data_IF_985475318438
#
_entry.id   IF_985475318438
#
_cell.length_a   1.000
_cell.length_b   1.000
_cell.length_c   1.000
_cell.angle_alpha   90.00
_cell.angle_beta   90.00
_cell.angle_gamma   90.00
#
_symmetry.space_group_name_H-M   'P 1'
#
loop_
_entity.id
_entity.type
_entity.pdbx_description
1 polymer ?
#
# COMPACT_ATOMS: atom_id res chain seq x y z
N UNK A 1 0.44 5.53 20.48
CA UNK A 1 -0.75 4.89 20.32
C UNK A 1 -2.28 6.36 20.93
N UNK A 2 -3.69 5.56 19.99
CA UNK A 2 -4.57 7.23 20.70
C UNK A 2 -5.17 7.03 22.03
N UNK A 3 -5.87 7.78 22.22
CA UNK A 3 -6.60 7.55 23.89
C UNK A 3 -8.00 6.32 23.55
N UNK A 4 -7.76 5.46 24.37
CA UNK A 4 -8.77 4.05 23.97
C UNK A 4 -10.24 4.77 23.59
N UNK A 5 -10.72 5.80 23.95
CA UNK A 5 -12.24 6.24 23.68
C UNK A 5 -12.34 6.16 22.48
N UNK A 6 -10.82 7.23 21.88
CA UNK A 6 -11.08 7.80 20.40
C UNK A 6 -10.86 6.46 19.79
N UNK A 7 -10.09 5.69 19.88
CA UNK A 7 -10.12 4.39 19.24
C UNK A 7 -11.01 3.43 18.91
N UNK A 8 -11.79 3.35 20.09
CA UNK A 8 -12.93 2.94 19.85
C UNK A 8 -13.83 3.29 18.76
N UNK A 9 -14.14 4.76 19.01
CA UNK A 9 -15.23 5.25 18.24
C UNK A 9 -15.17 5.18 16.76
N UNK A 10 -13.60 5.42 16.74
CA UNK A 10 -12.98 5.33 14.96
C UNK A 10 -13.39 4.12 14.49
N UNK A 11 -12.79 2.59 15.27
CA UNK A 11 -13.17 1.56 14.69
C UNK A 11 -15.01 1.45 14.86
N UNK A 12 -15.45 1.86 15.71
CA UNK A 12 -16.91 1.48 15.09
C UNK A 12 -17.59 2.67 14.05
N UNK A 13 -17.13 3.50 13.36
CA UNK A 13 -17.14 4.19 12.02
C UNK A 13 -16.40 3.94 11.16
N UNK A 14 -15.25 2.84 11.30
CA UNK A 14 -14.48 2.43 10.14
C UNK A 14 -14.73 1.11 9.59
N UNK A 15 -15.40 0.30 10.88
CA UNK A 15 -15.59 -1.22 10.58
C UNK A 15 -16.47 -1.59 9.47
N UNK A 16 -17.64 -0.54 9.15
CA UNK A 16 -18.69 -1.35 7.95
C UNK A 16 -18.00 -0.95 6.59
N UNK A 17 -16.89 0.03 6.27
CA UNK A 17 -16.09 0.03 5.38
C UNK A 17 -15.54 -1.09 5.01
N UNK A 18 -15.01 -2.06 5.77
CA UNK A 18 -14.40 -3.34 5.73
C UNK A 18 -15.22 -4.61 6.10
N UNK A 19 -16.49 -4.33 5.56
CA UNK A 19 -17.82 -5.79 5.55
C UNK A 19 -17.71 -6.23 4.52
N UNK A 20 -17.78 -8.01 4.74
CA UNK A 20 -17.85 -8.97 3.27
C UNK A 20 -18.34 -7.93 2.08
N UNK A 21 -19.31 -7.18 2.26
CA UNK A 21 -20.10 -6.89 1.53
C UNK A 21 -19.53 -5.98 0.46
N UNK A 22 -18.76 -5.33 1.29
CA UNK A 22 -17.60 -4.06 0.40
C UNK A 22 -16.54 -4.43 -0.01
N UNK A 23 -16.10 -5.88 0.53
CA UNK A 23 -15.39 -6.42 -0.31
C UNK A 23 -15.12 -7.59 -1.26
N UNK A 24 -16.58 -7.62 -1.48
CA UNK A 24 -17.28 -8.47 -2.68
C UNK A 24 -17.17 -7.65 -3.84
N UNK A 25 -17.54 -6.16 -3.80
CA UNK A 25 -17.71 -4.86 -4.10
C UNK A 25 -16.59 -4.56 -5.46
N UNK A 26 -15.48 -5.27 -4.53
CA UNK A 26 -13.81 -4.95 -4.71
C UNK A 26 -13.60 -6.13 -5.97
N UNK A 27 -13.80 -6.99 -6.30
CA UNK A 27 -13.71 -8.24 -6.76
C UNK A 27 -13.03 -8.16 -7.84
N UNK A 28 -13.31 -6.99 -8.89
CA UNK A 28 -13.25 -6.65 -10.05
C UNK A 28 -11.95 -6.35 -9.94
N UNK A 29 -11.82 -5.13 -9.45
CA UNK A 29 -10.68 -4.25 -8.75
C UNK A 29 -9.40 -5.65 -8.70
N UNK A 30 -9.59 -6.65 -7.53
CA UNK A 30 -8.84 -7.33 -7.44
C UNK A 30 -7.98 -8.34 -8.50
N UNK A 31 -9.48 -8.69 -9.10
CA UNK A 31 -8.90 -9.70 -10.22
C UNK A 31 -8.28 -8.79 -11.79
N UNK A 32 -8.23 -7.47 -11.83
CA UNK A 32 -8.00 -6.81 -12.58
C UNK A 32 -6.25 -6.72 -12.49
N UNK A 33 -6.01 -6.21 -10.78
CA UNK A 33 -4.42 -6.24 -10.27
C UNK A 33 -3.68 -7.22 -10.28
N UNK A 34 -4.86 -8.23 -10.09
CA UNK A 34 -4.05 -9.70 -10.29
C UNK A 34 -3.37 -9.96 -11.61
N UNK A 35 -4.35 -9.76 -12.65
CA UNK A 35 -4.12 -9.68 -13.94
C UNK A 35 -2.47 -8.92 -14.55
N UNK A 36 -2.90 -8.08 -14.16
CA UNK A 36 -1.98 -7.20 -14.35
C UNK A 36 -0.41 -7.19 -13.40
N UNK A 37 -0.47 -7.74 -11.98
CA UNK A 37 1.07 -8.39 -11.15
C UNK A 37 1.26 -9.33 -12.34
N UNK A 38 0.28 -10.67 -13.03
CA UNK A 38 1.08 -11.20 -13.33
C UNK A 38 1.62 -11.27 -14.75
N UNK A 39 1.05 -10.39 -15.44
CA UNK A 39 1.72 -9.54 -16.72
C UNK A 39 3.16 -8.97 -16.50
N UNK A 40 3.12 -8.67 -15.28
CA UNK A 40 4.26 -7.80 -14.95
C UNK A 40 5.70 -8.65 -14.75
N UNK A 41 4.93 -9.35 -13.83
CA UNK A 41 5.83 -10.83 -13.68
C UNK A 41 6.71 -11.64 -14.72
N UNK A 42 5.54 -11.79 -15.54
CA UNK A 42 5.92 -12.19 -16.55
C UNK A 42 7.13 -12.30 -17.49
N UNK A 43 7.62 -10.85 -17.39
CA UNK A 43 8.85 -10.57 -17.80
C UNK A 43 10.07 -10.89 -17.80
N UNK A 44 10.10 -11.21 -16.27
CA UNK A 44 10.81 -12.34 -15.57
C UNK A 44 11.29 -13.65 -15.45
N UNK A 45 10.55 -14.23 -16.67
CA UNK A 45 10.41 -15.61 -16.97
C UNK A 45 11.61 -15.78 -17.69
N UNK A 46 12.28 -16.86 -17.26
CA UNK A 46 13.53 -17.35 -17.69
C UNK A 46 15.03 -16.36 -16.87
N UNK A 47 14.73 -15.66 -16.85
CA UNK A 47 16.00 -14.64 -16.14
C UNK A 47 16.73 -14.88 -15.05
N UNK A 48 16.41 -16.20 -14.03
CA UNK A 48 16.99 -16.54 -12.91
C UNK A 48 16.04 -15.41 -11.39
N UNK A 49 17.16 -15.59 -10.84
CA UNK A 49 16.08 -14.74 -9.45
C UNK A 49 15.76 -13.22 -9.32
N UNK A 50 14.80 -12.44 -9.17
CA UNK A 50 14.75 -11.62 -8.99
C UNK A 50 13.97 -11.41 -8.14
N UNK A 51 14.16 -9.62 -7.95
CA UNK A 51 13.54 -9.22 -6.65
C UNK A 51 11.86 -8.85 -7.06
N UNK A 52 11.46 -9.48 -6.40
CA UNK A 52 9.48 -9.36 -6.74
C UNK A 52 8.95 -8.22 -5.52
N UNK A 53 9.63 -7.95 -4.71
CA UNK A 53 9.21 -6.77 -3.93
C UNK A 53 8.76 -5.73 -4.50
N UNK A 54 9.58 -5.10 -5.56
CA UNK A 54 9.02 -3.71 -6.35
C UNK A 54 7.84 -3.99 -7.13
N UNK A 55 7.75 -5.42 -7.82
CA UNK A 55 6.38 -5.37 -8.60
C UNK A 55 5.17 -5.94 -7.17
N UNK A 56 5.63 -6.55 -6.34
CA UNK A 56 4.06 -6.86 -5.46
C UNK A 56 3.91 -5.21 -4.73
N UNK A 57 4.61 -4.66 -4.16
CA UNK A 57 4.40 -3.42 -3.40
C UNK A 57 3.75 -2.42 -4.36
N UNK A 58 4.04 -2.23 -5.56
CA UNK A 58 3.40 -1.26 -6.43
C UNK A 58 1.79 -1.80 -7.11
N UNK A 59 1.69 -3.05 -6.67
CA UNK A 59 0.60 -3.49 -7.19
C UNK A 59 -0.09 -3.31 -6.13
N UNK A 60 0.46 -3.40 -4.57
CA UNK A 60 -0.64 -3.71 -3.16
C UNK A 60 -0.70 -1.99 -3.10
N UNK A 61 -0.19 -1.48 -3.29
CA UNK A 61 -0.88 0.60 -3.30
C UNK A 61 -1.67 0.43 -4.75
N UNK A 62 -1.32 0.64 -5.84
CA UNK A 62 -2.56 0.40 -6.21
C UNK A 62 -3.77 0.61 -6.23
N UNK A 63 -3.54 -1.17 -5.80
CA UNK A 63 -5.22 -1.79 -5.29
C UNK A 63 -5.60 -1.32 -3.83
N UNK A 64 -5.30 -0.35 -3.04
CA UNK A 64 -5.11 0.01 -1.59
C UNK A 64 -6.12 1.61 -2.49
N UNK A 65 -5.44 2.22 -2.71
CA UNK A 65 -5.88 3.29 -3.72
C UNK A 65 -7.01 3.47 -4.33
N UNK A 66 -7.23 2.45 -5.54
CA UNK A 66 -8.12 2.33 -6.28
C UNK A 66 -9.59 1.49 -5.38
N UNK A 67 -9.48 1.05 -4.21
CA UNK A 67 -10.52 0.19 -3.48
C UNK A 67 -10.75 1.63 -2.11
N UNK A 68 -10.27 1.81 -1.38
CA UNK A 68 -9.89 1.92 -0.13
C UNK A 68 -10.77 3.48 0.10
N UNK A 69 -9.57 4.30 -1.15
CA UNK A 69 -9.24 5.67 -1.33
C UNK A 69 -10.08 6.39 -2.58
N UNK A 70 -11.01 5.64 -3.64
CA UNK A 70 -11.65 5.57 -4.45
C UNK A 70 -10.61 6.35 -5.54
N UNK A 71 -9.24 6.42 -5.95
CA UNK A 71 -8.89 7.01 -6.74
C UNK A 71 -8.16 6.03 -7.56
N UNK A 72 -9.03 7.19 -9.11
CA UNK A 72 -8.61 6.18 -10.11
C UNK A 72 -7.19 6.40 -10.95
N UNK A 73 -6.30 5.54 -11.25
CA UNK A 73 -5.25 5.69 -11.64
C UNK A 73 -5.09 5.98 -13.81
N UNK A 74 -6.25 5.80 -13.94
CA UNK A 74 -6.64 5.94 -15.04
C UNK A 74 -6.41 7.27 -15.54
N UNK A 75 -6.96 8.29 -14.42
CA UNK A 75 -6.43 9.73 -14.37
C UNK A 75 -4.95 10.16 -14.67
N UNK A 76 -4.17 10.19 -15.72
CA UNK A 76 -2.80 10.50 -15.01
C UNK A 76 -2.37 12.04 -14.96
N UNK A 77 -2.94 13.09 -13.76
CA UNK A 77 -3.06 13.74 -13.03
C UNK A 77 -1.92 13.89 -12.22
N UNK A 78 -1.13 15.52 -12.84
CA UNK A 78 0.47 15.35 -11.73
C UNK A 78 0.13 15.43 -10.02
N UNK A 79 -1.67 15.46 -9.71
CA UNK A 79 -1.69 15.39 -8.71
C UNK A 79 -1.36 13.85 -8.28
N UNK A 80 -1.96 12.43 -9.20
CA UNK A 80 -2.06 11.17 -8.35
C UNK A 80 -0.44 11.36 -8.74
N UNK A 81 0.36 11.47 -9.14
CA UNK A 81 1.65 11.18 -9.17
C UNK A 81 2.66 11.58 -8.44
N UNK A 82 2.37 12.77 -7.54
CA UNK A 82 2.64 13.66 -6.31
C UNK A 82 2.48 12.66 -5.45
N UNK A 83 0.80 11.97 -5.25
CA UNK A 83 0.48 11.38 -4.10
C UNK A 83 0.97 9.84 -3.88
N UNK A 84 0.81 9.28 -5.07
CA UNK A 84 2.02 7.86 -5.22
C UNK A 84 2.52 8.28 -4.41
N UNK A 85 3.83 8.77 -5.14
CA UNK A 85 5.29 8.98 -4.87
C UNK A 85 5.48 9.60 -3.25
N UNK A 86 4.45 10.09 -2.71
CA UNK A 86 4.55 10.46 -1.41
C UNK A 86 3.95 9.61 -0.28
N UNK A 87 3.18 8.60 -0.70
CA UNK A 87 2.77 7.31 -0.16
C UNK A 87 3.71 6.22 -0.50
N UNK A 88 4.37 6.39 -1.60
CA UNK A 88 5.76 4.72 -1.26
C UNK A 88 6.51 5.55 -0.69
N UNK A 89 7.06 6.76 -0.11
CA UNK A 89 8.23 7.35 0.33
C UNK A 89 7.56 7.16 2.06
N UNK A 90 6.63 6.71 2.43
CA UNK A 90 6.00 6.98 3.69
C UNK A 90 6.17 5.46 4.10
N UNK A 91 5.86 4.51 3.12
CA UNK A 91 5.73 3.09 3.12
C UNK A 91 7.05 2.66 3.44
N UNK A 92 7.99 2.81 2.66
CA UNK A 92 9.23 2.57 2.54
C UNK A 92 10.23 3.41 3.82
N UNK A 93 9.86 4.36 4.37
CA UNK A 93 10.30 4.77 5.78
C UNK A 93 9.46 3.71 6.64
N UNK A 94 8.41 3.43 6.68
CA UNK A 94 7.82 2.74 7.90
C UNK A 94 8.62 1.27 7.70
N UNK A 95 8.26 0.38 6.52
CA UNK A 95 8.65 -0.82 6.34
C UNK A 95 10.67 -0.83 7.19
N UNK A 96 11.32 0.39 6.61
CA UNK A 96 12.86 0.15 7.26
C UNK A 96 12.47 0.31 8.31
N UNK A 97 11.88 1.01 8.90
CA UNK A 97 11.63 1.39 10.70
C UNK A 97 11.77 -0.22 10.93
N UNK A 98 10.36 -0.45 10.77
CA UNK A 98 10.09 -1.98 11.01
C UNK A 98 10.92 -3.06 10.88
N UNK A 99 11.81 -3.06 9.92
CA UNK A 99 13.09 -4.29 9.44
C UNK A 99 13.97 -3.88 10.29
N UNK A 100 14.48 -2.75 10.69
CA UNK A 100 15.75 -2.68 11.01
C UNK A 100 15.29 -2.28 12.41
N UNK A 101 16.14 -3.02 13.70
CA UNK A 101 16.02 -2.58 15.09
C UNK A 101 16.15 -1.53 15.68
N UNK A 102 17.36 -0.96 14.91
CA UNK A 102 18.05 0.48 15.35
C UNK A 102 17.49 1.24 15.05
N UNK A 103 16.62 1.32 14.14
CA UNK A 103 15.78 2.40 13.84
C UNK A 103 14.58 2.38 14.08
N UNK A 104 14.56 1.38 15.62
CA UNK A 104 13.16 1.90 16.54
C UNK A 104 13.57 3.10 17.00
N UNK A 105 14.96 3.48 17.69
CA UNK A 105 15.55 4.50 18.35
C UNK A 105 14.72 6.00 17.97
N UNK A 106 14.53 7.08 18.23
CA UNK A 106 13.74 7.83 17.88
C UNK A 106 15.20 8.62 17.35
N UNK A 107 16.66 8.92 18.16
CA UNK A 107 17.08 9.48 17.66
C UNK A 107 18.27 8.76 16.29
N UNK A 108 18.20 7.28 16.66
CA UNK A 108 19.10 6.60 15.26
C UNK A 108 18.39 6.96 13.80
N UNK A 109 17.20 6.93 14.09
CA UNK A 109 16.15 7.31 13.01
C UNK A 109 16.09 8.72 12.60
N UNK A 110 16.56 9.65 13.61
CA UNK A 110 16.40 11.17 12.74
C UNK A 110 17.48 11.38 12.49
N UNK A 111 18.78 10.66 12.36
CA UNK A 111 20.27 10.47 12.24
C UNK A 111 20.71 9.82 10.59
N UNK A 112 19.20 9.15 10.32
CA UNK A 112 19.27 8.14 9.03
C UNK A 112 18.59 9.19 8.18
N UNK A 113 18.36 10.37 7.91
CA UNK A 113 17.40 11.04 6.63
C UNK A 113 18.42 12.36 6.60
#
# INVERSE_FOLDING_TARGET
TGKVDIWKNHRKLLNPAFSQTVLDSFMEVFNSQSRKLVKDLVKEVGKGEFDHWTYTRHNALETICLTALGVDFGDHTTLNSQYVRAIEEIFNAMVDRFQKFWLHSPYMFKWSG
#
